data_IF_823320022846
#
_entry.id   IF_823320022846
#
_cell.length_a   1.000
_cell.length_b   1.000
_cell.length_c   1.000
_cell.angle_alpha   90.00
_cell.angle_beta   90.00
_cell.angle_gamma   90.00
#
_symmetry.space_group_name_H-M   'P 1'
#
loop_
_entity.id
_entity.type
_entity.pdbx_description
1 polymer ?
#
# COMPACT_ATOMS: atom_id res chain seq x y z
N UNK A 1 -17.91 -9.90 -9.77
CA UNK A 1 -16.48 -10.96 -9.35
C UNK A 1 -16.05 -10.76 -8.12
N UNK A 2 -15.88 -12.03 -7.44
CA UNK A 2 -15.47 -11.32 -5.87
C UNK A 2 -13.37 -10.86 -6.34
N UNK A 3 -13.44 -10.40 -4.94
CA UNK A 3 -11.90 -9.53 -4.76
C UNK A 3 -11.83 -11.14 -4.06
N UNK A 4 -10.52 -11.83 -4.67
CA UNK A 4 -9.61 -12.53 -3.73
C UNK A 4 -8.60 -11.50 -3.09
N UNK A 5 -8.87 -10.16 -3.11
CA UNK A 5 -7.81 -9.49 -2.19
C UNK A 5 -8.35 -9.69 -0.65
N UNK A 6 -7.74 -9.67 0.33
CA UNK A 6 -7.91 -9.57 1.64
C UNK A 6 -8.29 -8.07 1.92
N UNK A 7 -9.25 -7.90 2.65
CA UNK A 7 -9.45 -6.34 3.39
C UNK A 7 -8.45 -6.42 4.62
N UNK A 8 -7.97 -4.95 4.54
CA UNK A 8 -7.36 -4.59 5.67
C UNK A 8 -7.68 -3.35 5.59
N UNK A 9 -8.09 -2.89 7.05
CA UNK A 9 -8.44 -1.66 7.54
C UNK A 9 -7.32 -1.03 8.35
N UNK A 10 -6.84 -0.03 7.52
CA UNK A 10 -6.06 0.76 7.85
C UNK A 10 -6.26 1.61 9.04
N UNK A 11 -5.56 1.90 9.94
CA UNK A 11 -5.82 2.77 11.19
C UNK A 11 -4.72 3.96 11.35
N UNK A 12 -4.91 5.19 10.98
CA UNK A 12 -4.05 5.86 11.13
C UNK A 12 -4.07 7.53 11.33
N UNK A 13 -3.42 8.35 12.07
CA UNK A 13 -3.81 9.85 12.10
C UNK A 13 -4.59 10.09 10.74
N UNK A 14 -5.75 11.05 11.05
CA UNK A 14 -6.64 11.83 9.93
C UNK A 14 -5.70 12.17 9.22
N UNK A 15 -4.58 12.94 9.86
CA UNK A 15 -4.12 14.22 9.22
C UNK A 15 -2.92 13.78 7.96
N UNK A 16 -2.69 12.25 7.99
CA UNK A 16 -1.88 11.13 7.53
C UNK A 16 -2.81 10.93 6.07
N UNK A 17 -4.13 10.26 6.27
CA UNK A 17 -4.90 9.94 5.17
C UNK A 17 -5.26 11.31 4.44
N UNK A 18 -5.44 12.68 5.15
CA UNK A 18 -5.53 13.58 4.07
C UNK A 18 -4.15 14.07 3.23
N UNK A 19 -3.38 14.03 3.55
CA UNK A 19 -2.01 13.98 3.52
C UNK A 19 -1.57 13.50 1.90
N UNK A 20 -2.04 12.01 2.41
CA UNK A 20 -1.75 11.05 0.99
C UNK A 20 -2.76 11.12 0.29
N UNK A 21 -3.93 11.74 0.63
CA UNK A 21 -5.16 11.83 -0.33
C UNK A 21 -4.44 13.29 -1.55
N UNK A 22 -3.87 14.31 -1.15
CA UNK A 22 -4.10 15.26 -1.58
C UNK A 22 -2.78 14.69 -2.74
N UNK A 23 -1.21 14.34 -2.02
CA UNK A 23 -0.59 13.32 -2.70
C UNK A 23 -1.25 12.48 -4.19
N UNK A 24 -1.70 11.78 -3.86
CA UNK A 24 -2.81 10.94 -5.16
C UNK A 24 -3.19 11.93 -5.79
N UNK A 25 -4.38 12.57 -5.31
CA UNK A 25 -4.68 13.74 -6.98
C UNK A 25 -3.59 14.25 -7.11
N UNK A 26 -2.87 14.85 -6.97
CA UNK A 26 -1.43 15.40 -7.82
C UNK A 26 -1.21 14.39 -8.74
N UNK A 27 -1.29 13.09 -8.05
CA UNK A 27 -0.93 11.90 -9.18
C UNK A 27 -1.80 11.55 -9.92
N UNK A 28 -2.93 11.84 -10.07
CA UNK A 28 -3.73 11.39 -11.07
C UNK A 28 -4.54 9.78 -10.44
N UNK A 29 -4.50 9.68 -9.00
CA UNK A 29 -4.75 8.38 -8.46
C UNK A 29 -5.77 8.37 -7.13
N UNK A 30 -6.18 7.50 -6.98
CA UNK A 30 -6.88 7.72 -5.41
C UNK A 30 -6.29 7.44 -4.53
N UNK A 31 -6.80 7.85 -3.48
CA UNK A 31 -5.78 7.42 -2.69
C UNK A 31 -5.56 5.86 -1.86
N UNK A 32 -6.51 5.18 -2.27
CA UNK A 32 -6.24 3.80 -1.64
C UNK A 32 -4.74 3.38 -2.93
N UNK A 33 -5.10 3.62 -4.11
CA UNK A 33 -4.17 3.30 -5.11
C UNK A 33 -2.59 3.75 -5.11
N UNK A 34 -2.66 5.17 -4.51
CA UNK A 34 -1.40 4.99 -3.80
C UNK A 34 -0.53 5.17 -2.69
N UNK A 35 -1.50 4.13 -1.71
CA UNK A 35 -1.12 3.16 -0.33
C UNK A 35 -0.62 2.29 -1.55
N UNK A 36 -1.37 1.23 -2.28
CA UNK A 36 -1.09 0.38 -2.70
C UNK A 36 0.72 0.25 -3.08
N UNK A 37 0.61 1.30 -4.02
CA UNK A 37 1.80 1.50 -4.48
C UNK A 37 2.75 1.60 -3.57
N UNK A 38 2.60 2.67 -2.62
CA UNK A 38 3.25 2.84 -1.54
C UNK A 38 4.14 1.57 -0.61
N UNK A 39 3.23 0.48 -0.46
CA UNK A 39 3.41 -0.34 -0.21
C UNK A 39 4.20 -1.60 -0.96
N UNK A 40 3.75 -1.82 -2.07
CA UNK A 40 4.52 -2.48 -3.00
C UNK A 40 6.05 -2.15 -2.96
N UNK A 41 6.05 -1.01 -3.31
CA UNK A 41 7.72 -0.37 -3.31
C UNK A 41 8.63 -0.39 -1.94
N UNK A 42 8.07 -0.51 -1.04
CA UNK A 42 8.48 -0.59 0.27
C UNK A 42 8.92 -2.32 0.40
N UNK A 43 7.89 -3.32 0.60
CA UNK A 43 8.15 -4.32 0.09
C UNK A 43 9.48 -4.73 -0.98
N UNK A 44 9.31 -4.31 -2.69
CA UNK A 44 10.28 -4.09 -3.21
C UNK A 44 11.37 -3.84 -2.83
N UNK A 45 11.73 -2.65 -2.05
CA UNK A 45 12.85 -2.19 -1.33
C UNK A 45 13.66 -3.32 -0.53
N UNK A 46 12.85 -4.09 0.38
CA UNK A 46 12.99 -5.12 1.44
C UNK A 46 13.54 -5.89 0.74
N UNK A 47 12.94 -6.53 -0.40
CA UNK A 47 13.60 -7.87 -1.27
C UNK A 47 14.66 -7.67 -1.85
N UNK A 48 14.98 -6.26 -2.23
CA UNK A 48 16.25 -6.71 -3.17
C UNK A 48 17.14 -6.24 -2.09
N UNK A 49 17.08 -5.85 -0.92
CA UNK A 49 18.19 -5.80 0.15
C UNK A 49 18.16 -6.92 0.70
N UNK A 50 17.71 -7.78 1.29
CA UNK A 50 17.68 -8.74 2.34
C UNK A 50 17.02 -10.39 1.36
N UNK A 51 16.55 -10.56 0.25
CA UNK A 51 15.97 -11.49 -0.47
C UNK A 51 14.56 -11.61 -0.37
N UNK A 52 13.98 -12.63 -1.00
CA UNK A 52 12.19 -12.78 -1.27
C UNK A 52 11.79 -13.31 -0.15
N UNK A 53 10.70 -12.55 0.37
CA UNK A 53 9.96 -12.35 1.49
C UNK A 53 9.50 -14.18 1.15
N UNK A 54 9.63 -15.46 1.93
CA UNK A 54 8.98 -16.56 2.05
C UNK A 54 7.91 -16.55 2.99
N UNK A 55 6.43 -16.57 2.50
CA UNK A 55 5.20 -16.56 3.36
C UNK A 55 4.77 -17.79 3.14
N UNK A 56 4.49 -18.98 4.39
CA UNK A 56 4.16 -19.90 4.68
C UNK A 56 2.74 -20.51 4.90
N UNK A 57 2.17 -19.35 5.28
CA UNK A 57 0.70 -19.47 5.58
C UNK A 57 -0.46 -18.57 4.76
N UNK A 58 -0.26 -18.97 3.41
CA UNK A 58 -1.23 -17.96 2.49
C UNK A 58 -2.58 -18.54 2.44
#
# INVERSE_FOLDING_TARGET
MASDLPRYTLRMPKEYLQKIRYIAEENGRSANKEIELMVKQRIKEYEQKNGPIILDDL
#
